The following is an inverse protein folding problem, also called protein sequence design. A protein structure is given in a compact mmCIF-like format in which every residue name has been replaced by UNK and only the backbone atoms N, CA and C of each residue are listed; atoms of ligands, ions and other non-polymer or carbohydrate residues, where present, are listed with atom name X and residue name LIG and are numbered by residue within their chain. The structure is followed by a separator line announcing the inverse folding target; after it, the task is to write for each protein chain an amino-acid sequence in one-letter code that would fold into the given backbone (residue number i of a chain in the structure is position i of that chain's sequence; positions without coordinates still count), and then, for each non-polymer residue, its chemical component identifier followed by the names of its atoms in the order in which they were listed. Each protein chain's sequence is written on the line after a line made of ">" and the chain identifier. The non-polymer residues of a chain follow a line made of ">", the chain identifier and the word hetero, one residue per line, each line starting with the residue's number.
data_IF_440513708014
#
_entry.id   IF_440513708014
#
_cell.length_a   1.000
_cell.length_b   1.000
_cell.length_c   1.000
_cell.angle_alpha   90.00
_cell.angle_beta   90.00
_cell.angle_gamma   90.00
#
_symmetry.space_group_name_H-M   'P 1'
#
loop_
_entity.id
_entity.type
_entity.pdbx_description
1 polymer ?
#
# COMPACT_ATOMS: atom_id res chain seq x y z
N UNK A 1 16.73 9.57 -8.72
CA UNK A 1 16.51 8.50 -8.60
C UNK A 1 16.90 7.17 -9.03
N UNK A 2 17.41 7.56 -10.61
CA UNK A 2 17.56 6.25 -11.30
C UNK A 2 19.00 6.16 -10.97
N UNK A 3 19.89 7.08 -11.32
CA UNK A 3 21.47 7.00 -10.95
C UNK A 3 21.86 6.27 -9.67
N UNK A 4 21.03 6.70 -8.57
CA UNK A 4 21.03 6.40 -7.46
C UNK A 4 20.61 4.39 -7.43
N UNK A 5 20.16 4.17 -7.86
CA UNK A 5 19.63 2.75 -8.35
C UNK A 5 20.86 1.71 -8.99
N UNK A 6 20.94 2.92 -10.44
CA UNK A 6 22.15 2.42 -10.78
C UNK A 6 23.47 1.96 -10.21
N UNK A 7 23.92 3.17 -9.08
CA UNK A 7 24.98 2.82 -8.71
C UNK A 7 24.84 1.65 -7.32
N UNK A 8 23.53 1.50 -6.71
CA UNK A 8 23.73 0.12 -6.36
C UNK A 8 23.13 -1.18 -6.44
N UNK A 9 23.06 -0.93 -7.79
CA UNK A 9 23.23 -2.37 -8.66
C UNK A 9 24.34 -2.76 -9.42
N UNK A 10 25.45 -1.54 -9.13
CA UNK A 10 26.48 -1.80 -10.29
C UNK A 10 27.89 -3.04 -9.17
N UNK A 11 27.24 -3.53 -7.94
CA UNK A 11 28.52 -4.35 -7.71
C UNK A 11 29.73 -3.34 -7.14
N UNK A 12 30.13 -2.77 -7.61
CA UNK A 12 31.36 -1.96 -7.05
C UNK A 12 32.02 -1.86 -5.55
N UNK A 13 30.01 -1.77 -4.69
CA UNK A 13 30.30 -1.67 -3.16
C UNK A 13 30.82 -2.63 -2.17
N UNK A 14 31.12 -2.64 -1.73
CA UNK A 14 31.50 -3.95 -0.93
C UNK A 14 30.27 -4.05 0.42
N UNK A 15 30.28 -2.88 1.13
CA UNK A 15 29.09 -2.74 1.71
C UNK A 15 27.96 -1.46 1.73
N UNK A 16 26.25 -2.12 1.69
CA UNK A 16 25.17 -0.85 1.06
C UNK A 16 24.57 -0.96 2.22
N UNK A 17 24.25 1.11 2.68
CA UNK A 17 23.40 1.08 4.03
C UNK A 17 22.17 1.72 2.98
N UNK A 18 20.91 1.07 3.59
CA UNK A 18 19.61 1.59 2.89
C UNK A 18 18.69 1.83 4.55
N UNK A 19 17.85 2.48 4.24
CA UNK A 19 16.40 2.67 5.13
C UNK A 19 15.92 1.51 4.88
N UNK A 20 15.06 1.02 5.96
CA UNK A 20 13.95 -0.17 6.05
C UNK A 20 12.88 -0.27 5.12
N UNK A 21 12.61 0.69 4.70
CA UNK A 21 11.54 1.12 3.48
C UNK A 21 12.31 0.31 2.49
N UNK A 22 13.15 0.98 1.39
CA UNK A 22 13.77 0.40 0.88
C UNK A 22 14.52 -1.12 0.81
N UNK A 23 14.97 -1.35 2.21
CA UNK A 23 14.91 -3.33 1.90
C UNK A 23 13.87 -4.06 1.95
N UNK A 24 12.71 -3.35 2.45
CA UNK A 24 11.33 -4.53 2.25
C UNK A 24 10.92 -3.85 1.04
N UNK A 25 10.88 -2.83 0.56
CA UNK A 25 10.50 -2.89 -1.11
C UNK A 25 11.41 -3.80 -2.02
N UNK A 26 12.44 -4.14 -1.32
CA UNK A 26 13.33 -5.22 -2.26
C UNK A 26 12.86 -6.56 -2.58
N UNK A 27 12.50 -6.82 -0.58
CA UNK A 27 11.82 -8.09 -0.37
C UNK A 27 11.20 -8.27 -1.44
N UNK A 28 9.76 -7.28 -1.61
CA UNK A 28 8.49 -7.12 -1.55
C UNK A 28 8.78 -7.51 -3.20
N UNK A 29 9.65 -6.56 -4.09
CA UNK A 29 9.98 -6.71 -5.31
C UNK A 29 10.79 -8.03 -5.61
N UNK A 30 11.52 -9.03 -4.43
CA UNK A 30 12.05 -10.29 -5.51
C UNK A 30 10.80 -11.22 -5.15
N UNK A 31 9.92 -11.61 -4.21
CA UNK A 31 8.77 -12.00 -3.79
C UNK A 31 7.71 -12.33 -5.11
N UNK A 32 7.31 -11.01 -5.62
CA UNK A 32 6.72 -10.75 -6.70
C UNK A 32 7.50 -11.19 -8.00
N UNK A 33 8.82 -11.85 -8.21
CA UNK A 33 9.64 -12.11 -9.39
C UNK A 33 9.99 -10.89 -10.29
N UNK A 34 10.12 -9.93 -9.69
CA UNK A 34 10.59 -8.32 -10.48
C UNK A 34 11.70 -8.44 -9.64
N UNK A 35 12.03 -7.52 -10.75
CA UNK A 35 13.66 -7.04 -10.95
C UNK A 35 13.95 -6.49 -9.43
N UNK A 36 15.08 -7.22 -8.60
CA UNK A 36 15.45 -6.38 -7.50
C UNK A 36 15.70 -5.19 -7.83
N UNK A 37 15.59 -4.24 -6.54
CA UNK A 37 16.13 -2.91 -6.16
C UNK A 37 17.40 -2.85 -5.68
N UNK A 38 17.62 -3.79 -4.87
CA UNK A 38 19.44 -4.09 -3.70
C UNK A 38 20.40 -5.19 -4.70
N UNK A 39 21.58 -5.04 -5.02
CA UNK A 39 22.30 -6.33 -5.33
C UNK A 39 22.06 -7.67 -3.98
N UNK A 40 22.45 -9.33 -4.67
CA UNK A 40 22.35 -10.09 -3.63
C UNK A 40 23.74 -9.63 -2.79
N UNK A 41 23.11 -9.31 -1.80
CA UNK A 41 24.53 -9.61 -0.66
C UNK A 41 24.41 -11.03 0.11
N UNK A 42 25.68 -11.72 1.21
CA UNK A 42 25.93 -12.78 1.36
C UNK A 42 25.30 -12.28 3.06
N UNK A 43 24.48 -11.40 3.48
CA UNK A 43 24.34 -10.99 4.95
C UNK A 43 23.28 -9.47 4.76
N UNK A 44 22.92 -9.14 5.88
CA UNK A 44 21.78 -8.54 6.05
C UNK A 44 22.22 -7.84 7.58
N UNK A 45 22.50 -6.57 7.99
CA UNK A 45 23.13 -6.13 9.23
C UNK A 45 21.36 -5.53 9.09
N UNK A 46 20.55 -5.45 10.19
CA UNK A 46 19.67 -4.40 10.57
C UNK A 46 19.60 -4.18 11.74
N UNK A 47 19.84 -2.91 11.59
CA UNK A 47 19.80 -1.39 13.20
C UNK A 47 19.02 -1.34 13.41
N UNK A 48 18.25 -0.49 14.59
CA UNK A 48 16.90 -0.63 15.09
C UNK A 48 15.91 -1.30 14.72
N UNK A 49 15.78 -2.87 14.80
CA UNK A 49 15.25 -4.02 14.24
C UNK A 49 13.59 -3.93 15.40
N UNK A 50 13.87 -2.81 15.94
CA UNK A 50 12.35 -3.03 16.61
C UNK A 50 11.46 -1.78 16.27
N UNK A 51 11.60 -1.11 14.99
CA UNK A 51 11.36 -0.50 13.94
C UNK A 51 10.46 -0.87 12.83
N UNK A 52 11.25 -2.23 12.72
CA UNK A 52 11.25 -2.86 11.16
C UNK A 52 9.33 -3.26 11.26
N UNK A 53 9.16 -4.35 11.99
CA UNK A 53 7.70 -4.03 12.52
C UNK A 53 6.21 -3.48 11.76
N UNK A 54 7.01 -2.28 12.48
CA UNK A 54 6.19 -1.28 12.15
C UNK A 54 6.39 -0.65 10.61
N UNK A 55 7.42 -0.36 10.36
CA UNK A 55 7.65 -0.36 8.92
C UNK A 55 7.18 -1.29 8.00
N UNK A 56 7.22 -2.65 8.22
CA UNK A 56 6.48 -3.59 7.54
C UNK A 56 5.55 -3.40 7.62
N UNK A 57 4.48 -3.15 8.66
CA UNK A 57 2.47 -3.41 8.23
C UNK A 57 2.35 -2.03 7.86
N UNK A 58 3.13 -0.57 7.64
CA UNK A 58 3.16 0.16 6.72
C UNK A 58 2.94 -0.09 5.17
N UNK A 59 4.21 -1.12 4.88
CA UNK A 59 4.37 -1.30 3.60
C UNK A 59 4.06 -2.19 3.18
N UNK A 60 3.38 -3.59 4.08
CA UNK A 60 2.65 -4.76 3.25
C UNK A 60 1.29 -4.31 3.67
N UNK A 61 0.92 -3.25 4.02
CA UNK A 61 -0.60 -2.64 4.18
C UNK A 61 -1.02 -1.88 3.45
N UNK A 62 -2.55 -1.93 3.27
CA UNK A 62 -2.74 -0.82 2.29
C UNK A 62 -3.80 -0.12 3.02
N UNK A 63 -4.04 1.50 2.08
CA UNK A 63 -5.15 2.38 2.78
C UNK A 63 -5.78 2.80 1.76
N UNK A 64 -7.23 3.20 1.95
CA UNK A 64 -7.99 3.91 0.90
C UNK A 64 -8.81 5.11 1.84
N UNK A 65 -8.85 6.40 0.97
CA UNK A 65 -8.91 7.86 1.42
C UNK A 65 -9.97 8.15 0.73
N UNK A 66 -10.81 9.14 0.71
CA UNK A 66 -11.28 10.05 0.31
C UNK A 66 -10.69 10.52 -1.11
N UNK A 67 -9.46 10.93 -0.88
CA UNK A 67 -8.50 11.83 -1.64
C UNK A 67 -7.94 10.73 -3.31
N UNK A 68 -8.11 9.18 -3.08
CA UNK A 68 -7.91 8.37 -3.65
C UNK A 68 -8.93 8.35 -4.85
N UNK A 69 -9.94 8.90 -4.16
CA UNK A 69 -11.39 8.54 -5.35
C UNK A 69 -11.11 9.94 -6.24
N UNK A 70 -10.99 11.20 -5.26
CA UNK A 70 -10.92 12.09 -6.32
C UNK A 70 -9.46 12.61 -7.15
N UNK A 71 -8.53 11.95 -6.95
CA UNK A 71 -7.25 11.95 -7.99
C UNK A 71 -7.83 11.13 -8.91
N UNK A 72 -8.04 10.11 -8.70
CA UNK A 72 -8.78 8.83 -9.91
C UNK A 72 -9.58 9.93 -10.84
N UNK A 73 -10.98 10.40 -10.24
CA UNK A 73 -12.17 11.00 -10.47
C UNK A 73 -11.30 12.18 -11.64
N UNK A 74 -10.07 12.93 -10.60
CA UNK A 74 -9.28 14.27 -11.75
C UNK A 74 -8.77 13.93 -12.64
N UNK A 75 -8.36 12.38 -12.36
CA UNK A 75 -7.43 11.75 -13.92
C UNK A 75 -8.31 11.76 -15.32
N UNK A 76 -9.42 11.22 -14.51
CA UNK A 76 -10.04 10.88 -15.72
C UNK A 76 -11.24 12.17 -16.42
N UNK A 77 -11.28 13.25 -15.86
CA UNK A 77 -11.76 14.52 -16.69
C UNK A 77 -10.62 14.58 -17.36
N UNK A 78 -9.42 15.08 -16.86
CA UNK A 78 -8.25 15.37 -17.83
C UNK A 78 -8.13 14.78 -18.74
N UNK A 79 -8.61 13.42 -18.75
CA UNK A 79 -8.36 12.35 -19.88
C UNK A 79 -9.62 12.71 -21.00
N UNK A 80 -10.59 13.82 -20.17
CA UNK A 80 -11.99 13.18 -21.32
C UNK A 80 -12.83 12.26 -20.90
N UNK A 81 -12.85 11.01 -20.20
CA UNK A 81 -13.82 10.16 -19.83
C UNK A 81 -14.36 10.34 -18.72
N UNK A 82 -15.22 11.82 -19.28
CA UNK A 82 -16.15 12.15 -18.60
C UNK A 82 -17.28 11.51 -17.47
N UNK A 83 -17.85 10.67 -18.45
CA UNK A 83 -19.25 9.48 -18.70
C UNK A 83 -18.61 8.44 -17.23
N UNK A 84 -16.94 8.18 -17.04
CA UNK A 84 -16.12 7.61 -16.08
C UNK A 84 -16.29 8.15 -14.86
N UNK A 85 -15.96 8.97 -14.99
CA UNK A 85 -15.42 10.07 -14.07
C UNK A 85 -16.95 10.52 -13.20
N UNK A 86 -18.14 10.59 -14.05
CA UNK A 86 -19.25 11.05 -13.50
C UNK A 86 -19.78 10.01 -12.98
N UNK A 87 -19.97 8.81 -13.14
CA UNK A 87 -20.39 7.50 -12.69
C UNK A 87 -19.84 6.89 -11.70
N UNK A 88 -18.59 7.17 -11.68
CA UNK A 88 -17.79 7.00 -10.34
C UNK A 88 -17.54 7.82 -9.19
N UNK A 89 -17.78 9.28 -9.75
CA UNK A 89 -18.04 9.90 -8.79
C UNK A 89 -19.51 9.87 -7.59
N UNK A 90 -20.31 9.70 -8.41
CA UNK A 90 -22.08 9.25 -7.74
C UNK A 90 -21.81 7.78 -7.29
N UNK A 91 -21.03 7.24 -7.44
CA UNK A 91 -21.07 5.58 -6.65
C UNK A 91 -20.31 5.79 -5.45
N UNK A 92 -19.28 6.67 -5.60
CA UNK A 92 -17.93 6.63 -4.43
C UNK A 92 -18.57 7.76 -3.57
N UNK A 93 -19.89 8.28 -4.26
CA UNK A 93 -20.35 9.62 -2.74
C UNK A 93 -20.60 9.58 -1.67
N UNK A 94 -21.11 8.12 -1.36
CA UNK A 94 -21.45 7.55 -0.08
C UNK A 94 -20.62 7.44 1.15
N UNK A 95 -19.69 6.72 -0.04
CA UNK A 95 -18.19 6.16 0.78
C UNK A 95 -17.34 7.56 0.98
N UNK A 96 -17.45 8.59 0.15
CA UNK A 96 -16.47 9.66 0.14
C UNK A 96 -17.25 10.74 1.51
N UNK A 97 -18.25 10.86 1.52
CA UNK A 97 -18.85 11.46 2.85
C UNK A 97 -18.73 10.87 4.30
N UNK A 98 -18.86 9.75 4.45
CA UNK A 98 -18.42 8.96 5.22
C UNK A 98 -16.66 9.42 5.92
N UNK A 99 -15.88 8.76 4.51
CA UNK A 99 -14.27 8.89 5.00
C UNK A 99 -13.99 10.59 5.31
N UNK A 100 -14.91 11.41 4.65
CA UNK A 100 -14.62 12.68 5.29
C UNK A 100 -14.58 13.14 6.60
N UNK A 101 -15.10 12.65 7.21
CA UNK A 101 -15.67 12.39 9.15
C UNK A 101 -14.48 11.48 9.37
N UNK A 102 -14.17 11.99 11.07
CA UNK A 102 -13.76 11.36 12.07
C UNK A 102 -14.13 10.21 12.02
N UNK A 103 -13.38 8.96 12.77
CA UNK A 103 -13.98 7.32 12.99
C UNK A 103 -15.05 7.68 13.94
N UNK A 104 -16.20 7.46 13.96
CA UNK A 104 -17.06 7.34 15.27
C UNK A 104 -16.30 6.49 16.45
N UNK A 105 -16.68 6.82 17.33
CA UNK A 105 -16.60 6.58 18.87
C UNK A 105 -16.84 4.60 18.63
N UNK A 106 -16.31 3.57 18.58
CA UNK A 106 -16.67 2.43 18.34
C UNK A 106 -17.40 1.49 17.18
N UNK A 107 -17.16 2.53 16.03
CA UNK A 107 -17.37 2.37 14.58
C UNK A 107 -15.93 1.47 14.35
N UNK A 108 -16.28 0.29 13.94
CA UNK A 108 -15.31 -0.15 12.80
C UNK A 108 -15.33 -0.69 11.77
N UNK A 109 -14.52 -1.38 10.73
CA UNK A 109 -14.56 -1.41 9.84
C UNK A 109 -15.77 -1.64 8.69
N UNK A 110 -16.75 -2.63 9.45
CA UNK A 110 -18.32 -2.72 8.93
C UNK A 110 -19.12 -1.65 8.91
N UNK A 111 -18.85 -0.81 9.59
CA UNK A 111 -19.74 0.42 9.61
C UNK A 111 -19.45 0.88 8.05
N UNK A 112 -18.46 0.81 6.96
CA UNK A 112 -18.09 1.01 5.95
C UNK A 112 -18.21 0.30 4.88
N UNK A 113 -18.31 -1.16 5.09
CA UNK A 113 -18.03 -2.28 4.00
C UNK A 113 -19.68 -2.21 3.03
N UNK A 114 -20.88 -1.75 3.77
CA UNK A 114 -21.76 -1.55 2.77
C UNK A 114 -21.63 -0.78 1.72
N UNK A 115 -21.30 0.48 2.00
CA UNK A 115 -20.73 1.43 0.85
C UNK A 115 -19.80 1.42 -0.22
N UNK A 116 -19.03 0.19 0.09
CA UNK A 116 -18.45 -0.39 -0.72
C UNK A 116 -18.69 -1.37 -2.27
N UNK A 117 -19.97 -1.83 -2.04
CA UNK A 117 -19.93 -2.55 -3.12
C UNK A 117 -20.08 -1.86 -4.40
N UNK A 118 -21.34 -0.74 -4.37
CA UNK A 118 -21.56 0.48 -5.73
C UNK A 118 -19.91 0.82 -6.30
N UNK A 119 -18.66 1.35 -5.52
CA UNK A 119 -17.77 1.83 -5.61
C UNK A 119 -16.60 0.68 -6.51
N UNK A 120 -17.25 -1.04 -5.86
CA UNK A 120 -16.01 -2.28 -6.85
C UNK A 120 -17.17 -2.32 -8.15
N UNK A 121 -17.96 -2.33 -8.26
CA UNK A 121 -19.22 -2.74 -9.29
C UNK A 121 -18.69 -2.05 -10.40
N UNK A 122 -18.67 -0.14 -10.20
CA UNK A 122 -18.43 0.86 -10.89
C UNK A 122 -17.21 0.92 -11.31
N UNK A 123 -16.02 0.53 -10.90
CA UNK A 123 -14.75 0.29 -10.52
C UNK A 123 -14.67 -0.80 -11.57
N UNK A 124 -15.23 -1.84 -11.87
CA UNK A 124 -14.73 -3.04 -12.51
C UNK A 124 -15.64 -3.13 -14.28
N UNK A 125 -16.55 -2.16 -14.25
CA UNK A 125 -16.95 -2.10 -15.21
C UNK A 125 -15.79 -0.86 -15.73
N UNK A 126 -15.39 0.22 -15.32
CA UNK A 126 -14.23 1.25 -15.88
C UNK A 126 -13.17 0.55 -16.30
N UNK A 127 -12.65 -0.45 -15.10
CA UNK A 127 -11.62 -0.93 -15.85
C UNK A 127 -11.68 -1.73 -17.00
N UNK A 128 -12.91 -2.58 -17.28
CA UNK A 128 -12.61 -3.55 -18.55
C UNK A 128 -12.87 -2.49 -19.78
N UNK A 129 -14.14 -1.10 -19.34
CA UNK A 129 -14.34 -0.75 -20.85
C UNK A 129 -13.09 0.40 -20.94
N UNK A 130 -12.19 0.81 -20.07
CA UNK A 130 -11.21 1.54 -20.16
C UNK A 130 -9.70 0.83 -20.64
N UNK A 131 -9.50 -0.42 -20.69
CA UNK A 131 -8.01 -1.20 -20.76
C UNK A 131 -7.85 -0.97 -22.28
N UNK A 132 -6.58 -0.37 -21.83
CA UNK A 132 -5.78 0.15 -23.16
C UNK A 132 -5.97 1.77 -23.77
N UNK A 133 -6.92 2.08 -22.96
CA UNK A 133 -7.35 3.39 -24.08
C UNK A 133 -7.10 4.70 -22.99
N UNK A 134 -6.56 4.60 -21.65
CA UNK A 134 -5.73 5.41 -20.65
C UNK A 134 -4.51 5.23 -20.87
N UNK A 135 -3.71 6.66 -20.57
CA UNK A 135 -2.08 7.18 -20.13
C UNK A 135 -1.90 5.78 -19.22
N UNK A 136 -0.48 5.65 -19.23
CA UNK A 136 0.16 4.55 -18.30
C UNK A 136 -0.21 5.01 -16.93
N UNK A 137 -0.26 6.46 -16.80
CA UNK A 137 -0.38 6.61 -15.40
C UNK A 137 -1.68 6.86 -14.70
N UNK A 138 -2.79 6.67 -15.34
CA UNK A 138 -4.13 7.05 -15.14
C UNK A 138 -4.42 5.75 -15.09
N UNK A 139 -3.81 4.69 -15.91
CA UNK A 139 -4.74 2.93 -15.86
C UNK A 139 -3.51 2.51 -14.83
N UNK A 140 -2.53 2.71 -14.25
CA UNK A 140 -1.92 2.95 -13.10
C UNK A 140 -2.81 2.88 -11.34
N UNK A 141 -3.06 4.44 -11.82
CA UNK A 141 -3.68 5.22 -10.47
C UNK A 141 -5.41 3.97 -10.34
N UNK A 142 -6.03 3.87 -11.81
CA UNK A 142 -7.10 3.42 -11.69
C UNK A 142 -7.03 1.54 -11.21
N UNK A 143 -6.06 0.75 -11.53
CA UNK A 143 -5.78 -0.18 -11.23
C UNK A 143 -5.83 -0.39 -9.50
N UNK A 144 -5.10 0.71 -9.02
CA UNK A 144 -4.59 0.72 -7.67
C UNK A 144 -5.58 1.00 -6.86
N UNK A 145 -6.70 1.82 -7.54
CA UNK A 145 -8.07 2.40 -6.42
C UNK A 145 -9.06 0.71 -6.95
N UNK A 146 -8.90 0.33 -7.84
CA UNK A 146 -9.82 -0.70 -8.41
C UNK A 146 -9.39 -2.08 -7.44
N UNK A 147 -8.04 -2.16 -7.55
CA UNK A 147 -7.73 -3.38 -6.91
C UNK A 147 -8.19 -3.20 -5.52
N UNK A 148 -7.70 -2.14 -4.25
CA UNK A 148 -7.71 -2.02 -3.25
C UNK A 148 -9.37 -1.48 -2.75
N UNK A 149 -10.08 -1.03 -3.68
CA UNK A 149 -11.73 -1.40 -3.31
C UNK A 149 -11.94 -2.58 -3.04
N UNK A 150 -11.81 -3.85 -4.32
CA UNK A 150 -12.33 -5.03 -4.19
C UNK A 150 -11.74 -5.24 -2.97
N UNK A 151 -10.60 -5.46 -2.64
CA UNK A 151 -9.97 -6.22 -1.61
C UNK A 151 -10.54 -5.82 -0.19
N UNK A 152 -11.16 -4.50 -0.02
CA UNK A 152 -11.96 -3.92 0.83
C UNK A 152 -13.10 -4.84 0.86
N UNK A 153 -14.14 -4.79 0.10
CA UNK A 153 -15.16 -5.35 -0.48
C UNK A 153 -15.43 -6.67 -0.34
N UNK A 154 -14.35 -7.20 -1.02
CA UNK A 154 -14.50 -9.23 -1.07
C UNK A 154 -13.80 -9.80 0.48
N UNK A 155 -12.61 -9.23 0.95
CA UNK A 155 -11.72 -9.26 2.07
C UNK A 155 -10.51 -9.89 1.86
N UNK A 156 -10.07 -10.18 2.67
CA UNK A 156 -9.04 -11.16 2.55
C UNK A 156 -8.78 -12.12 4.03
N UNK A 157 -8.80 -13.07 4.21
CA UNK A 157 -8.43 -13.68 5.36
C UNK A 157 -6.86 -13.64 5.67
N UNK A 158 -6.11 -13.44 5.26
CA UNK A 158 -4.77 -13.27 5.58
C UNK A 158 -4.67 -11.52 6.14
N UNK A 159 -5.65 -10.72 6.53
CA UNK A 159 -5.80 -9.34 6.61
C UNK A 159 -6.77 -8.81 7.48
N UNK A 160 -6.39 -8.04 8.12
CA UNK A 160 -6.97 -7.28 9.39
C UNK A 160 -7.30 -6.28 8.47
N UNK A 161 -8.57 -6.07 8.67
CA UNK A 161 -9.47 -4.40 8.16
C UNK A 161 -10.00 -3.35 8.96
N UNK A 162 -9.58 -2.32 8.89
CA UNK A 162 -10.12 -1.55 10.36
C UNK A 162 -10.07 -0.01 9.81
N UNK A 163 -10.76 0.83 10.36
CA UNK A 163 -11.25 2.40 9.97
C UNK A 163 -9.47 2.99 10.86
N UNK A 164 -9.58 3.90 10.62
CA UNK A 164 -8.67 4.98 11.52
C UNK A 164 -8.92 6.49 11.13
N UNK A 165 -8.49 7.33 11.77
CA UNK A 165 -8.42 8.79 11.02
C UNK A 165 -6.89 9.04 10.23
N UNK A 166 -7.48 10.20 9.79
CA UNK A 166 -6.54 10.43 8.71
C UNK A 166 -5.79 12.09 9.46
N UNK A 167 -4.56 12.34 8.81
CA UNK A 167 -4.13 13.72 8.77
C UNK A 167 -4.82 14.76 8.33
N UNK A 168 -6.02 15.02 7.86
CA UNK A 168 -6.52 16.01 7.17
C UNK A 168 -7.89 16.18 8.01
N UNK A 169 -8.24 15.31 9.27
CA UNK A 169 -9.14 15.25 9.98
C UNK A 169 -10.69 14.66 9.22
N UNK A 170 -10.03 13.68 8.69
CA UNK A 170 -11.51 12.21 8.32
C UNK A 170 -10.81 11.27 8.43
N UNK A 171 -11.63 9.54 8.41
CA UNK A 171 -11.16 8.78 8.09
C UNK A 171 -10.25 7.80 6.93
N UNK A 172 -9.65 7.10 7.33
CA UNK A 172 -9.38 6.09 5.98
C UNK A 172 -9.56 4.83 6.25
N UNK A 173 -9.51 3.64 5.21
CA UNK A 173 -9.70 2.27 5.35
C UNK A 173 -8.15 1.66 5.47
N UNK A 174 -8.16 1.10 6.30
CA UNK A 174 -6.76 0.41 6.25
C UNK A 174 -7.01 -1.41 6.64
N UNK A 175 -5.97 -1.93 5.68
CA UNK A 175 -5.75 -3.07 5.75
C UNK A 175 -4.47 -3.60 6.37
N UNK A 176 -4.20 -4.52 7.09
CA UNK A 176 -3.24 -4.90 7.61
C UNK A 176 -2.88 -6.11 7.64
N UNK A 177 -2.06 -6.82 7.65
CA UNK A 177 -1.41 -8.70 7.10
C UNK A 177 -1.37 -9.15 8.74
N UNK A 178 -2.33 -10.09 8.82
CA UNK A 178 -2.54 -10.57 10.45
C UNK A 178 -1.24 -11.49 10.54
N UNK A 179 -0.54 -12.01 9.89
CA UNK A 179 0.50 -12.84 10.76
C UNK A 179 2.02 -12.11 9.55
N UNK A 180 2.12 -10.49 10.37
CA UNK A 180 3.32 -10.47 9.60
C UNK A 180 4.76 -10.94 9.45
N UNK A 181 4.82 -11.84 10.88
CA UNK A 181 5.79 -12.71 11.22
C UNK A 181 6.47 -13.26 10.14
N UNK A 182 5.00 -14.33 9.49
CA UNK A 182 5.23 -15.66 8.41
C UNK A 182 5.79 -14.65 7.27
N UNK A 183 4.91 -13.71 7.24
CA UNK A 183 5.26 -12.73 5.99
C UNK A 183 6.96 -12.21 6.04
N UNK A 184 7.04 -11.90 7.07
CA UNK A 184 8.81 -11.85 7.11
C UNK A 184 9.92 -12.35 6.66
N UNK A 185 9.00 -13.54 7.40
CA UNK A 185 10.08 -14.77 7.55
C UNK A 185 10.37 -15.51 5.98
N UNK A 186 8.64 -15.64 5.07
CA UNK A 186 9.17 -15.87 3.50
C UNK A 186 9.98 -14.87 2.88
N UNK A 187 9.73 -13.30 3.40
CA UNK A 187 10.52 -12.90 2.49
C UNK A 187 12.00 -12.31 2.75
N UNK A 188 12.57 -12.31 3.73
CA UNK A 188 13.80 -11.77 4.97
C UNK A 188 14.88 -12.75 5.11
N UNK A 189 13.87 -14.13 5.65
CA UNK A 189 14.68 -14.72 5.67
C UNK A 189 15.26 -15.65 5.11
N UNK A 190 15.19 -16.05 3.54
CA UNK A 190 15.61 -17.07 2.39
C UNK A 190 16.65 -16.05 1.84
N UNK A 191 16.84 -14.70 2.23
CA UNK A 191 18.13 -13.97 1.75
C UNK A 191 19.13 -14.36 3.07
N UNK A 192 20.34 -14.96 2.47
CA UNK A 192 21.47 -15.86 3.51
C UNK A 192 22.00 -14.55 5.05
N UNK A 193 22.19 -15.19 6.34
CA UNK A 193 22.45 -14.85 7.09
C UNK A 193 22.07 -13.23 7.40
N UNK A 194 20.76 -13.14 8.10
CA UNK A 194 20.46 -11.78 9.02
C UNK A 194 20.72 -11.70 10.32
N UNK A 195 21.47 -10.39 10.46
CA UNK A 195 21.86 -10.46 11.90
C UNK A 195 20.88 -9.11 12.14
N UNK A 196 19.87 -9.35 13.23
CA UNK A 196 19.34 -8.24 13.74
C UNK A 196 20.15 -7.48 15.30
N UNK A 197 20.07 -6.23 15.14
CA UNK A 197 20.28 -5.17 16.39
C UNK A 197 19.20 -4.17 16.62
N UNK A 198 19.13 -4.33 17.77
CA UNK A 198 18.46 -3.69 18.57
C UNK A 198 19.18 -2.90 19.21
N UNK A 199 19.10 -1.20 19.33
CA UNK A 199 19.43 -0.44 20.65
C UNK A 199 19.28 -0.61 21.98
N UNK A 200 19.41 -1.15 22.77
CA UNK A 200 18.62 -1.40 24.21
C UNK A 200 18.61 0.47 24.57
N UNK A 201 17.55 0.54 24.51
CA UNK A 201 17.20 1.85 24.94
C UNK A 201 17.39 1.61 26.62
N UNK A 202 18.55 2.34 27.29
CA UNK A 202 18.55 2.29 28.32
C UNK A 202 16.82 3.18 29.15
N UNK A 203 16.53 1.82 29.69
CA UNK A 203 15.07 2.34 30.37
C UNK A 203 15.97 3.13 31.64
N UNK A 204 15.76 4.14 31.93
CA UNK A 204 16.27 5.34 33.21
C UNK A 204 15.20 4.45 34.34
N UNK A 205 16.16 4.09 34.78
CA UNK A 205 15.66 3.41 36.17
C UNK A 205 15.15 4.95 37.12
#
# INVERSE_FOLDING_TARGET
>A
YRCFLDACQSGQYTVQICNHNLLLADLIHRSQKKKPLLPDSAAIIIDEAHKLPETARQMFGVTLTAQDFAELICSLHVERYVLAAELLSEAVEPLAEKLSLPVEEGAGFDAYQMFLERPHQVLTVICRQLEGLLTRETWRLLSAVASTVSLFYLGNPEMIFYAADDDHGGSMLCGTVSELAAQLQATLWPVSYTHLRAHETSAHL
#
